data_IF_817459779165
#
_entry.id   IF_817459779165
#
_cell.length_a   1.000
_cell.length_b   1.000
_cell.length_c   1.000
_cell.angle_alpha   90.00
_cell.angle_beta   90.00
_cell.angle_gamma   90.00
#
_symmetry.space_group_name_H-M   'P 1'
#
loop_
_entity.id
_entity.type
_entity.pdbx_description
1 polymer ?
#
# COMPACT_ATOMS: atom_id res chain seq x y z
N UNK A 1 -1.92 -9.49 -19.48
CA UNK A 1 -1.09 -10.01 -19.00
C UNK A 1 -0.95 -10.23 -18.15
N UNK A 2 -0.71 -11.56 -17.42
CA UNK A 2 -0.91 -12.04 -16.14
C UNK A 2 0.67 -12.05 -15.17
N UNK A 3 0.77 -11.40 -14.80
CA UNK A 3 1.83 -11.18 -13.35
C UNK A 3 2.26 -13.01 -13.33
N UNK A 4 3.36 -13.91 -13.34
CA UNK A 4 3.56 -14.47 -12.21
C UNK A 4 3.09 -14.74 -11.08
N UNK A 5 2.70 -15.46 -10.41
CA UNK A 5 1.99 -16.08 -8.86
C UNK A 5 3.00 -15.50 -7.87
N UNK A 6 4.07 -15.22 -7.73
CA UNK A 6 5.26 -14.90 -7.66
C UNK A 6 5.53 -12.99 -7.60
N UNK A 7 5.18 -12.73 -8.26
CA UNK A 7 4.97 -11.38 -8.44
C UNK A 7 4.07 -10.69 -7.26
N UNK A 8 4.72 -9.39 -7.16
CA UNK A 8 3.59 -8.26 -5.83
C UNK A 8 2.23 -8.10 -7.09
N UNK A 9 0.85 -8.41 -7.08
CA UNK A 9 -0.02 -8.27 -7.63
C UNK A 9 -0.54 -7.02 -7.52
N UNK A 10 -0.77 -6.51 -6.33
CA UNK A 10 -0.73 -5.37 -5.54
C UNK A 10 0.53 -4.45 -5.05
N UNK A 11 0.75 -3.56 -5.52
CA UNK A 11 1.65 -2.37 -4.76
C UNK A 11 0.99 -1.07 -4.42
N UNK A 12 1.90 -0.35 -3.43
CA UNK A 12 1.31 0.90 -2.95
C UNK A 12 2.57 1.83 -3.24
N UNK A 13 2.37 2.60 -4.22
CA UNK A 13 3.14 3.94 -4.60
C UNK A 13 2.88 4.69 -3.54
N UNK A 14 4.10 5.72 -2.60
CA UNK A 14 4.18 6.64 -2.33
C UNK A 14 4.96 7.85 -2.31
N UNK A 15 5.18 9.20 -2.71
CA UNK A 15 5.82 9.95 -3.43
C UNK A 15 7.04 9.57 -2.39
N UNK A 16 8.09 9.71 -2.72
CA UNK A 16 9.23 9.79 -1.88
C UNK A 16 9.88 8.47 -0.93
N UNK A 17 8.89 7.77 -1.28
CA UNK A 17 9.47 6.12 -0.68
C UNK A 17 10.18 5.25 -1.87
N UNK A 18 11.09 4.95 -1.46
CA UNK A 18 11.78 3.78 -2.48
C UNK A 18 10.52 2.67 -2.06
N UNK A 19 10.93 1.96 -3.21
CA UNK A 19 10.15 0.47 -2.97
C UNK A 19 10.61 -0.21 -1.86
N UNK A 20 10.11 0.21 -0.70
CA UNK A 20 10.03 -1.14 0.82
C UNK A 20 9.80 -1.55 1.08
N UNK A 21 8.27 -1.19 0.87
CA UNK A 21 6.87 -1.45 1.49
C UNK A 21 6.21 -2.61 0.21
N UNK A 22 5.68 -3.68 0.44
CA UNK A 22 5.19 -4.60 -0.06
C UNK A 22 3.78 -4.79 0.43
N UNK A 23 2.48 -4.91 -0.49
CA UNK A 23 1.15 -5.34 -0.02
C UNK A 23 0.84 -6.90 0.17
N UNK A 24 1.01 -7.51 1.55
CA UNK A 24 1.08 -8.38 2.28
C UNK A 24 -0.57 -8.95 2.37
N UNK A 25 -1.35 -7.81 2.43
CA UNK A 25 -3.07 -8.36 2.30
C UNK A 25 -4.14 -6.73 2.75
N UNK A 26 -5.04 -6.37 1.75
CA UNK A 26 -5.65 -5.20 1.70
C UNK A 26 -7.03 -5.98 2.37
N UNK A 27 -7.93 -4.77 2.49
CA UNK A 27 -9.65 -4.72 2.99
C UNK A 27 -9.83 -3.74 2.42
N UNK A 28 -10.91 -3.51 1.61
CA UNK A 28 -11.72 -2.52 1.17
C UNK A 28 -13.01 -2.32 1.56
N UNK A 29 -13.85 -0.76 1.83
CA UNK A 29 -15.00 -0.93 2.07
C UNK A 29 -15.20 0.32 1.22
N UNK A 30 -16.30 -0.12 0.00
CA UNK A 30 -16.47 0.90 -0.65
C UNK A 30 -18.43 1.51 -1.18
N UNK A 31 -18.78 2.24 -1.09
CA UNK A 31 -20.35 2.06 -1.54
C UNK A 31 -20.57 3.49 -2.27
N UNK A 32 -21.86 3.66 -3.36
CA UNK A 32 -22.18 4.13 -4.05
C UNK A 32 -22.38 5.51 -3.34
N UNK A 33 -22.08 6.71 -3.71
CA UNK A 33 -22.23 8.03 -2.67
C UNK A 33 -21.34 7.92 -1.39
N UNK A 34 -20.78 7.21 -0.52
CA UNK A 34 -20.04 7.52 0.36
C UNK A 34 -17.93 7.40 0.42
N UNK A 35 -17.90 8.41 0.99
CA UNK A 35 -15.79 7.68 1.13
C UNK A 35 -15.71 6.34 0.84
N UNK A 36 -14.54 5.64 0.31
CA UNK A 36 -13.95 4.72 0.55
C UNK A 36 -13.05 4.48 1.74
N UNK A 37 -12.89 3.34 1.92
CA UNK A 37 -11.42 3.02 2.83
C UNK A 37 -11.02 1.64 2.40
N UNK A 38 -9.56 1.44 2.23
CA UNK A 38 -8.58 0.73 1.93
C UNK A 38 -7.70 0.72 3.40
N UNK A 39 -7.66 -0.46 3.91
CA UNK A 39 -6.67 -1.08 5.24
C UNK A 39 -5.98 -1.84 4.68
N UNK A 40 -4.33 -1.70 4.57
CA UNK A 40 -3.35 -2.25 4.17
C UNK A 40 -2.54 -2.80 5.12
N UNK A 41 -1.85 -4.35 5.05
CA UNK A 41 -0.87 -4.88 5.93
C UNK A 41 0.15 -4.52 4.91
N UNK A 42 1.41 -3.97 5.08
CA UNK A 42 2.27 -3.80 4.31
C UNK A 42 3.98 -4.62 5.39
N UNK A 43 4.78 -5.07 4.32
CA UNK A 43 5.73 -5.64 4.84
C UNK A 43 6.84 -5.14 4.47
N UNK A 44 8.05 -4.76 5.09
CA UNK A 44 9.33 -4.44 5.18
C UNK A 44 10.66 -4.91 5.47
N UNK A 45 11.76 -4.91 4.44
CA UNK A 45 13.17 -5.62 5.18
C UNK A 45 13.88 -4.13 5.88
N UNK A 46 13.08 -3.09 5.74
CA UNK A 46 13.96 -1.82 6.49
C UNK A 46 12.64 -1.77 7.65
N UNK A 47 13.53 -1.47 9.60
CA UNK A 47 12.62 -1.59 10.40
C UNK A 47 12.90 0.20 10.89
N UNK A 48 13.39 0.96 10.26
CA UNK A 48 13.39 2.19 10.82
C UNK A 48 12.72 3.42 9.48
N UNK A 49 11.74 2.98 9.38
CA UNK A 49 11.01 3.44 8.52
C UNK A 49 10.19 4.73 9.41
N UNK A 50 9.98 6.01 8.61
CA UNK A 50 9.39 6.96 9.15
C UNK A 50 7.84 6.93 9.10
N UNK A 51 7.70 6.91 9.73
CA UNK A 51 5.93 6.59 9.49
C UNK A 51 5.43 8.28 9.49
N UNK A 52 5.75 8.74 9.90
CA UNK A 52 4.76 10.27 10.30
C UNK A 52 5.05 10.39 9.11
N UNK A 53 6.34 10.62 8.42
CA UNK A 53 6.22 11.41 7.11
C UNK A 53 5.93 11.14 6.03
N UNK A 54 5.02 9.79 6.08
CA UNK A 54 4.01 9.45 4.97
C UNK A 54 2.52 9.51 5.78
N UNK A 55 2.30 10.13 6.48
CA UNK A 55 1.05 10.67 7.38
C UNK A 55 0.62 11.35 6.52
N UNK A 56 -1.10 11.83 5.84
CA UNK A 56 -1.82 12.58 5.46
C UNK A 56 -1.17 13.06 4.03
N UNK A 57 -0.79 12.08 3.33
CA UNK A 57 -0.07 12.08 1.54
C UNK A 57 -0.50 10.95 0.95
N UNK A 58 -0.99 11.36 -0.49
CA UNK A 58 -1.49 11.00 -1.35
C UNK A 58 -1.09 9.59 -1.36
N UNK A 59 -1.49 8.03 -1.75
CA UNK A 59 -1.50 6.89 -1.30
C UNK A 59 -1.81 6.15 -2.56
N UNK A 60 -1.34 5.27 -3.71
CA UNK A 60 -1.96 4.86 -4.88
C UNK A 60 -1.26 3.36 -5.29
#
# INVERSE_FOLDING_TARGET
>A
MFNPANQTHFSLSLDGLAHDLQVLEFSGHEGISRPYRFELELVSERAGLDLEALMHRPAF
#
